data_IF_117795691549
#
_entry.id   IF_117795691549
#
_cell.length_a   1.000
_cell.length_b   1.000
_cell.length_c   1.000
_cell.angle_alpha   90.00
_cell.angle_beta   90.00
_cell.angle_gamma   90.00
#
_symmetry.space_group_name_H-M   'P 1'
#
loop_
_entity.id
_entity.type
_entity.pdbx_description
1 polymer ?
#
# COMPACT_ATOMS: atom_id res chain seq x y z
N UNK A 1 -37.40 19.61 -26.29
CA UNK A 1 -38.98 19.79 -26.67
C UNK A 1 -39.50 18.32 -27.27
N UNK A 2 -40.37 18.17 -26.52
CA UNK A 2 -41.09 16.88 -27.14
C UNK A 2 -41.60 17.00 -28.32
N UNK A 3 -41.90 15.96 -29.63
CA UNK A 3 -42.37 15.97 -30.79
C UNK A 3 -43.09 14.80 -30.62
N UNK A 4 -44.27 14.56 -31.34
CA UNK A 4 -45.14 13.18 -31.26
C UNK A 4 -45.71 13.47 -33.01
N UNK A 5 -45.42 12.19 -33.61
CA UNK A 5 -46.00 11.55 -35.12
C UNK A 5 -47.01 10.65 -35.24
N UNK A 6 -47.59 10.19 -35.57
CA UNK A 6 -48.23 8.79 -36.04
C UNK A 6 -47.59 8.41 -37.33
N UNK A 7 -47.01 7.33 -36.45
CA UNK A 7 -46.21 6.03 -37.76
C UNK A 7 -46.53 4.08 -38.10
N UNK A 8 -47.05 4.06 -38.77
CA UNK A 8 -47.52 2.61 -38.59
C UNK A 8 -48.55 2.20 -37.99
N UNK A 9 -49.23 3.16 -37.63
CA UNK A 9 -50.67 2.92 -36.68
C UNK A 9 -50.11 3.62 -35.68
N UNK A 10 -49.15 3.49 -35.12
CA UNK A 10 -48.76 3.89 -33.58
C UNK A 10 -48.54 5.05 -33.07
N UNK A 11 -48.04 6.09 -32.17
CA UNK A 11 -48.04 7.09 -31.69
C UNK A 11 -46.32 7.32 -31.39
N UNK A 12 -45.67 7.56 -32.52
CA UNK A 12 -44.04 8.07 -31.59
C UNK A 12 -43.74 9.55 -31.34
N UNK A 13 -43.19 9.37 -30.00
CA UNK A 13 -42.54 10.23 -29.53
C UNK A 13 -41.19 10.46 -29.76
N UNK A 14 -40.41 12.01 -29.72
CA UNK A 14 -39.06 12.21 -29.96
C UNK A 14 -39.00 13.13 -29.49
N UNK A 15 -38.06 13.18 -28.23
CA UNK A 15 -37.24 14.10 -27.56
C UNK A 15 -36.38 14.76 -27.43
N UNK A 16 -36.12 15.99 -28.16
CA UNK A 16 -34.83 16.47 -28.58
C UNK A 16 -34.91 17.85 -27.28
N UNK A 17 -33.32 17.58 -26.46
CA UNK A 17 -33.29 18.24 -25.31
C UNK A 17 -31.76 18.73 -25.35
N UNK A 18 -31.10 20.16 -25.81
CA UNK A 18 -29.86 20.51 -25.70
C UNK A 18 -29.09 19.94 -25.20
N UNK A 19 -28.06 19.62 -25.35
CA UNK A 19 -26.80 18.63 -24.64
C UNK A 19 -27.42 17.14 -24.42
N UNK A 20 -28.63 16.52 -24.60
CA UNK A 20 -28.85 14.84 -24.41
C UNK A 20 -29.19 14.44 -26.13
N UNK A 21 -28.75 13.15 -25.84
CA UNK A 21 -29.05 12.13 -27.36
C UNK A 21 -30.65 12.60 -27.25
N UNK A 22 -30.98 12.36 -28.58
CA UNK A 22 -32.75 12.29 -29.04
C UNK A 22 -32.71 11.01 -28.52
N UNK A 23 -33.91 10.79 -28.04
CA UNK A 23 -34.86 10.06 -27.24
C UNK A 23 -36.05 9.64 -28.18
N UNK A 24 -36.58 8.44 -28.49
CA UNK A 24 -37.22 7.98 -29.00
C UNK A 24 -38.27 6.54 -28.84
N UNK A 25 -39.60 6.58 -28.91
CA UNK A 25 -40.53 5.84 -28.32
C UNK A 25 -41.88 5.74 -28.68
N UNK A 26 -41.74 4.13 -29.45
CA UNK A 26 -43.50 4.34 -29.96
C UNK A 26 -44.39 4.19 -28.71
N UNK A 27 -45.61 4.32 -28.82
CA UNK A 27 -46.79 3.57 -27.93
C UNK A 27 -47.83 3.75 -29.05
N UNK A 28 -48.75 2.16 -28.07
CA UNK A 28 -50.22 2.72 -28.80
C UNK A 28 -51.29 3.19 -28.69
N UNK A 29 -51.41 4.08 -27.49
CA UNK A 29 -51.89 5.82 -27.21
C UNK A 29 -51.43 6.20 -27.10
N UNK A 30 -51.59 7.55 -27.90
CA UNK A 30 -51.73 8.67 -27.79
C UNK A 30 -50.95 9.68 -26.09
N UNK A 31 -51.74 9.53 -25.00
CA UNK A 31 -51.88 9.75 -23.64
C UNK A 31 -50.56 9.25 -23.38
N UNK A 32 -50.31 8.00 -23.23
CA UNK A 32 -49.23 7.48 -22.83
C UNK A 32 -48.19 7.94 -23.25
N UNK A 33 -47.96 7.96 -24.27
CA UNK A 33 -46.76 8.95 -25.29
C UNK A 33 -46.20 10.44 -24.32
N UNK A 34 -47.73 10.87 -24.38
CA UNK A 34 -47.31 12.54 -23.59
C UNK A 34 -47.04 11.95 -22.48
N UNK A 35 -47.33 11.40 -21.39
CA UNK A 35 -47.18 10.93 -20.22
C UNK A 35 -45.69 10.35 -20.01
N UNK A 36 -45.24 9.67 -20.56
CA UNK A 36 -43.67 9.33 -20.99
C UNK A 36 -42.98 10.74 -21.13
N UNK A 37 -43.56 11.15 -22.46
CA UNK A 37 -42.70 12.84 -22.69
C UNK A 37 -42.40 13.34 -21.13
N UNK A 38 -43.27 14.34 -20.04
CA UNK A 38 -43.40 14.30 -19.35
C UNK A 38 -42.54 13.94 -18.18
N UNK A 39 -42.51 12.69 -18.16
CA UNK A 39 -41.90 11.72 -17.33
C UNK A 39 -40.03 11.93 -17.56
N UNK A 40 -39.63 11.86 -18.86
CA UNK A 40 -38.28 11.79 -19.59
C UNK A 40 -38.10 13.52 -19.09
N UNK A 41 -38.72 14.66 -19.67
CA UNK A 41 -38.35 15.61 -19.55
C UNK A 41 -38.29 16.12 -18.09
N UNK A 42 -38.93 15.88 -17.30
CA UNK A 42 -38.79 15.82 -15.55
C UNK A 42 -38.01 15.16 -15.41
N UNK A 43 -37.25 13.94 -16.01
CA UNK A 43 -36.14 13.21 -15.47
C UNK A 43 -34.86 14.20 -15.69
N UNK A 44 -34.80 14.57 -17.38
CA UNK A 44 -33.28 15.64 -17.15
C UNK A 44 -33.53 17.02 -16.49
N UNK A 45 -34.76 17.38 -16.52
CA UNK A 45 -35.00 18.97 -15.42
C UNK A 45 -34.62 18.50 -14.16
N UNK A 46 -34.95 17.13 -13.62
CA UNK A 46 -34.71 17.18 -12.09
C UNK A 46 -32.98 16.44 -12.18
N UNK A 47 -32.09 15.98 -12.93
CA UNK A 47 -31.22 15.56 -13.28
C UNK A 47 -30.05 17.24 -13.01
N UNK A 48 -30.39 17.68 -14.07
CA UNK A 48 -29.84 19.38 -14.24
C UNK A 48 -29.89 20.13 -12.64
N UNK A 49 -31.05 19.99 -12.46
CA UNK A 49 -31.19 20.98 -11.23
C UNK A 49 -30.59 20.46 -9.85
N UNK A 50 -30.86 18.89 -9.91
CA UNK A 50 -29.97 18.08 -8.87
C UNK A 50 -28.05 18.31 -9.21
N UNK A 51 -27.69 18.67 -9.88
CA UNK A 51 -26.07 18.50 -10.76
C UNK A 51 -26.02 20.73 -9.93
N UNK A 52 -27.42 21.26 -10.16
CA UNK A 52 -26.66 22.62 -10.02
C UNK A 52 -27.05 22.38 -8.48
N UNK A 53 -27.92 22.00 -7.97
CA UNK A 53 -28.19 22.12 -5.93
C UNK A 53 -27.23 21.81 -5.33
N UNK A 54 -26.30 20.96 -5.54
CA UNK A 54 -25.36 20.26 -4.73
C UNK A 54 -24.04 20.85 -4.94
N UNK A 55 -23.90 22.05 -3.87
CA UNK A 55 -22.69 22.83 -3.98
C UNK A 55 -21.38 22.18 -3.19
N UNK A 56 -20.70 21.77 -4.66
CA UNK A 56 -19.24 20.79 -3.86
C UNK A 56 -18.36 21.57 -3.73
N UNK A 57 -18.06 21.39 -2.59
CA UNK A 57 -16.74 21.51 -1.85
C UNK A 57 -15.44 21.82 -2.37
N UNK A 58 -14.71 22.29 -2.24
CA UNK A 58 -13.10 22.41 -2.86
C UNK A 58 -12.42 21.44 -2.88
N UNK A 59 -11.67 20.88 -3.27
CA UNK A 59 -10.61 19.69 -2.98
C UNK A 59 -9.90 20.17 -1.76
N UNK A 60 -9.44 21.05 -0.99
CA UNK A 60 -8.58 21.62 -0.14
C UNK A 60 -9.38 21.09 1.27
N UNK A 61 -10.80 21.29 0.72
CA UNK A 61 -11.38 21.29 2.28
C UNK A 61 -11.74 19.76 2.29
N UNK A 62 -12.17 19.01 1.10
CA UNK A 62 -12.11 17.41 1.39
C UNK A 62 -10.90 17.04 1.98
N UNK A 63 -9.87 17.62 1.39
CA UNK A 63 -8.08 17.20 2.43
C UNK A 63 -8.14 17.19 3.43
N UNK A 64 -8.69 17.76 4.09
CA UNK A 64 -8.05 18.73 5.50
C UNK A 64 -9.34 17.94 6.00
N UNK A 65 -10.25 17.68 5.79
CA UNK A 65 -11.80 16.76 6.65
C UNK A 65 -11.33 15.94 7.07
N UNK A 66 -10.99 15.04 5.05
CA UNK A 66 -10.10 13.40 5.44
C UNK A 66 -9.11 13.28 6.28
N UNK A 67 -8.10 14.33 6.56
CA UNK A 67 -6.95 14.36 7.22
C UNK A 67 -7.36 14.05 8.96
N UNK A 68 -8.39 14.96 9.13
CA UNK A 68 -9.03 15.02 10.49
C UNK A 68 -10.30 14.21 10.74
N UNK A 69 -10.81 13.68 9.81
CA UNK A 69 -12.04 12.42 10.38
C UNK A 69 -11.37 11.14 10.01
N UNK A 70 -10.60 10.84 8.92
CA UNK A 70 -10.22 9.43 8.48
C UNK A 70 -9.17 8.87 9.28
N UNK A 71 -7.74 10.03 8.83
CA UNK A 71 -6.18 10.37 9.03
C UNK A 71 -6.23 9.42 10.20
N UNK A 72 -6.70 10.42 11.39
CA UNK A 72 -6.21 10.16 12.61
C UNK A 72 -6.63 8.68 13.10
N UNK A 73 -7.69 8.15 12.69
CA UNK A 73 -7.39 6.54 13.22
C UNK A 73 -6.71 6.01 12.48
N UNK A 74 -6.03 6.23 11.12
CA UNK A 74 -4.99 5.28 11.20
C UNK A 74 -3.90 5.05 11.75
N UNK A 75 -2.95 3.73 11.95
CA UNK A 75 -1.85 3.53 11.80
C UNK A 75 -1.02 4.37 11.45
N UNK A 76 -1.12 4.32 10.50
CA UNK A 76 -0.35 5.15 9.25
C UNK A 76 -0.43 6.74 9.52
N UNK A 77 -1.22 7.76 10.47
CA UNK A 77 -1.28 9.03 10.88
C UNK A 77 -0.11 9.87 9.83
N UNK A 78 0.74 9.66 10.46
CA UNK A 78 2.12 10.22 10.67
C UNK A 78 2.78 10.93 9.57
N UNK A 79 2.48 9.67 8.62
CA UNK A 79 3.01 9.60 6.98
C UNK A 79 2.19 9.82 6.01
N UNK A 80 0.41 9.82 6.19
CA UNK A 80 -0.63 10.35 5.52
C UNK A 80 -0.71 12.00 5.96
N UNK A 81 -0.56 12.65 7.19
CA UNK A 81 -0.78 13.88 7.35
C UNK A 81 0.45 14.78 6.40
N UNK A 82 1.95 13.86 6.21
CA UNK A 82 3.03 14.50 5.45
C UNK A 82 2.67 14.11 4.37
N UNK A 83 1.99 13.30 3.68
CA UNK A 83 1.35 13.24 2.34
C UNK A 83 0.27 14.12 2.09
N UNK A 84 -0.84 14.26 2.69
CA UNK A 84 -1.74 15.25 2.48
C UNK A 84 -1.37 16.60 2.26
N UNK A 85 0.42 16.79 3.31
CA UNK A 85 0.45 18.27 3.87
C UNK A 85 0.99 18.59 2.09
N UNK A 86 1.87 17.51 1.75
CA UNK A 86 2.30 17.77 -0.21
C UNK A 86 1.21 17.95 -1.10
N UNK A 87 0.19 17.13 -0.96
CA UNK A 87 -1.06 17.13 -1.94
C UNK A 87 -1.62 18.63 -1.74
N UNK A 88 -1.87 19.22 -0.58
CA UNK A 88 -2.25 20.68 -0.60
C UNK A 88 -1.07 21.74 -0.99
N UNK A 89 -0.77 21.35 -1.93
CA UNK A 89 0.23 22.26 -2.12
C UNK A 89 0.23 22.41 -3.71
N UNK A 90 -0.64 21.21 -4.33
CA UNK A 90 -0.57 20.89 -5.71
C UNK A 90 -2.00 22.18 -6.26
N UNK A 91 -2.06 22.54 -7.21
CA UNK A 91 -2.59 23.69 -8.01
C UNK A 91 -4.23 23.00 -8.08
N UNK A 92 -4.41 21.90 -8.68
CA UNK A 92 -5.58 21.52 -8.55
C UNK A 92 -6.66 21.26 -7.16
N UNK A 93 -6.18 21.37 -5.98
CA UNK A 93 -6.64 21.61 -4.89
C UNK A 93 -7.79 22.85 -4.50
N UNK A 94 -7.27 23.70 -5.49
CA UNK A 94 -8.19 24.81 -5.45
C UNK A 94 -9.64 24.31 -6.23
N UNK A 95 -9.59 23.70 -7.05
CA UNK A 95 -11.06 23.10 -7.65
C UNK A 95 -11.91 22.23 -6.95
N UNK A 96 -13.32 22.88 -7.22
CA UNK A 96 -14.47 22.08 -6.39
C UNK A 96 -14.42 20.22 -6.70
N UNK A 97 -14.61 19.96 -5.90
CA UNK A 97 -14.91 18.50 -6.00
C UNK A 97 -15.27 17.29 -7.13
N UNK A 98 -16.00 18.09 -7.73
CA UNK A 98 -16.48 17.84 -8.79
C UNK A 98 -15.80 17.93 -9.85
N UNK A 99 -14.95 18.81 -10.09
CA UNK A 99 -14.14 19.52 -11.56
C UNK A 99 -13.19 18.86 -11.38
N UNK A 100 -12.39 17.63 -10.30
CA UNK A 100 -11.29 17.12 -10.73
C UNK A 100 -11.80 15.76 -11.44
N UNK A 101 -10.94 15.47 -12.85
CA UNK A 101 -11.39 14.40 -13.67
C UNK A 101 -9.94 13.87 -13.59
N UNK A 102 -9.92 12.65 -14.61
CA UNK A 102 -8.87 11.60 -14.95
C UNK A 102 -7.57 12.52 -15.18
N UNK A 103 -8.12 13.17 -15.92
CA UNK A 103 -6.55 14.25 -17.16
C UNK A 103 -6.26 14.83 -16.20
N UNK A 104 -6.95 15.42 -15.09
CA UNK A 104 -5.96 16.37 -14.15
C UNK A 104 -4.91 15.96 -13.29
N UNK A 105 -5.98 14.31 -12.92
CA UNK A 105 -4.90 13.42 -12.20
C UNK A 105 -3.72 12.72 -12.85
N UNK A 106 -3.80 12.24 -13.82
CA UNK A 106 -2.48 11.61 -14.89
C UNK A 106 -1.72 12.90 -14.98
N UNK A 107 -2.06 14.18 -15.50
CA UNK A 107 -0.85 15.23 -15.40
C UNK A 107 -0.05 15.19 -14.23
N UNK A 108 -0.54 15.22 -13.12
CA UNK A 108 -0.40 15.31 -11.85
C UNK A 108 0.80 14.43 -11.70
N UNK A 109 -0.01 12.55 -12.05
CA UNK A 109 1.14 11.51 -12.08
C UNK A 109 2.57 12.24 -12.66
N UNK A 110 2.22 11.94 -14.08
CA UNK A 110 3.06 12.36 -14.93
C UNK A 110 4.11 13.52 -14.79
N UNK A 111 3.84 14.72 -14.11
CA UNK A 111 4.47 15.83 -13.41
C UNK A 111 5.09 14.81 -11.64
N UNK A 112 4.99 14.48 -11.25
CA UNK A 112 5.12 13.41 -9.92
C UNK A 112 6.11 12.46 -9.91
N UNK A 113 6.24 12.02 -11.26
CA UNK A 113 6.85 10.86 -11.57
C UNK A 113 8.20 11.31 -12.11
N UNK A 114 8.30 13.03 -12.43
CA UNK A 114 9.68 13.34 -12.88
C UNK A 114 10.60 13.71 -12.02
N UNK A 115 9.77 13.38 -10.64
CA UNK A 115 10.81 13.73 -9.49
C UNK A 115 10.52 13.18 -7.68
N UNK A 116 9.58 12.06 -8.04
CA UNK A 116 9.55 11.24 -7.11
C UNK A 116 9.72 10.15 -7.53
N UNK A 117 9.98 9.21 -6.94
CA UNK A 117 10.33 7.38 -6.59
C UNK A 117 8.40 6.47 -7.15
N UNK A 118 8.20 6.08 -8.01
CA UNK A 118 6.85 5.58 -8.57
C UNK A 118 5.63 5.18 -7.62
N UNK A 119 6.73 4.53 -6.21
CA UNK A 119 6.39 4.25 -4.79
C UNK A 119 5.34 5.38 -4.23
N UNK A 120 6.25 6.42 -3.80
CA UNK A 120 5.78 7.58 -3.42
C UNK A 120 4.43 8.36 -4.13
N UNK A 121 4.76 8.86 -5.52
CA UNK A 121 3.60 8.69 -6.18
C UNK A 121 2.15 7.97 -5.83
N UNK A 122 2.64 6.43 -6.06
CA UNK A 122 1.23 5.53 -5.67
C UNK A 122 0.71 5.85 -4.34
N UNK A 123 1.60 5.93 -3.55
CA UNK A 123 0.99 6.46 -1.98
C UNK A 123 0.08 7.54 -1.99
N UNK A 124 0.42 8.46 -2.81
CA UNK A 124 -0.32 10.03 -3.03
C UNK A 124 -1.74 9.40 -3.51
N UNK A 125 -1.40 8.83 -4.66
CA UNK A 125 -2.89 8.74 -5.36
C UNK A 125 -3.58 7.76 -4.82
N UNK A 126 -2.92 6.82 -3.65
CA UNK A 126 -3.91 6.43 -2.91
C UNK A 126 -4.72 7.07 -1.93
N UNK A 127 -4.34 8.07 -1.18
CA UNK A 127 -4.71 8.83 -0.90
C UNK A 127 -6.01 9.86 -1.29
N UNK A 128 -6.18 9.84 -2.26
CA UNK A 128 -7.06 11.03 -3.41
C UNK A 128 -7.74 9.72 -3.94
N UNK A 129 -7.53 8.50 -3.96
CA UNK A 129 -8.67 7.46 -4.14
C UNK A 129 -9.43 7.01 -3.12
N UNK A 130 -8.78 7.21 -2.14
CA UNK A 130 -9.36 6.96 -0.89
C UNK A 130 -10.51 8.04 -0.08
N UNK A 131 -9.92 9.07 -0.50
CA UNK A 131 -10.70 10.56 -0.22
C UNK A 131 -11.98 10.38 -0.99
N UNK A 132 -11.71 10.19 -2.21
CA UNK A 132 -13.10 10.29 -3.85
C UNK A 132 -13.79 9.29 -3.05
N UNK A 133 -13.70 7.77 -2.28
CA UNK A 133 -14.04 6.60 -2.05
C UNK A 133 -15.11 7.13 -1.03
N UNK A 134 -14.64 7.45 0.18
CA UNK A 134 -15.32 8.14 1.49
C UNK A 134 -15.93 9.28 1.11
N UNK A 135 -15.61 10.26 -0.07
CA UNK A 135 -16.69 11.73 -0.20
C UNK A 135 -18.22 11.26 -1.15
N UNK A 136 -17.78 10.10 -2.03
CA UNK A 136 -19.14 9.21 -2.41
C UNK A 136 -19.74 8.83 -0.99
N UNK A 137 -18.95 7.78 -0.29
CA UNK A 137 -19.60 6.59 0.32
C UNK A 137 -20.38 7.41 1.61
N UNK A 138 -19.91 7.86 2.28
CA UNK A 138 -19.59 8.68 3.49
C UNK A 138 -20.40 10.11 3.84
N UNK A 139 -20.37 10.88 2.87
CA UNK A 139 -20.37 12.83 2.46
C UNK A 139 -21.41 12.90 1.29
N UNK A 140 -21.63 11.40 0.99
CA UNK A 140 -23.30 11.72 0.15
C UNK A 140 -23.05 12.75 -1.38
N UNK A 141 -21.37 12.99 -1.70
CA UNK A 141 -21.12 13.44 -2.72
C UNK A 141 -21.32 12.81 -4.31
N UNK A 142 -22.38 13.09 -5.20
CA UNK A 142 -22.35 12.18 -6.30
C UNK A 142 -21.45 12.59 -6.87
N UNK A 143 -20.20 12.01 -6.90
CA UNK A 143 -18.96 12.10 -7.61
C UNK A 143 -18.32 10.97 -8.02
N UNK A 144 -17.42 10.13 -9.18
CA UNK A 144 -16.89 9.40 -9.55
C UNK A 144 -15.12 9.26 -8.69
N UNK A 145 -14.06 8.13 -8.41
CA UNK A 145 -13.04 8.04 -8.84
C UNK A 145 -12.05 8.45 -9.86
N UNK A 146 -11.50 9.47 -10.48
CA UNK A 146 -10.62 10.11 -10.90
C UNK A 146 -9.31 9.10 -11.31
N UNK A 147 -9.12 8.59 -10.22
CA UNK A 147 -7.96 7.62 -9.87
C UNK A 147 -8.49 6.15 -10.65
N UNK A 148 -9.23 5.50 -10.39
CA UNK A 148 -9.93 4.32 -10.57
C UNK A 148 -9.52 4.58 -12.40
N UNK A 149 -9.58 5.36 -13.21
CA UNK A 149 -9.65 5.51 -14.43
C UNK A 149 -8.83 5.70 -15.15
N UNK A 150 -7.17 5.57 -14.19
CA UNK A 150 -6.03 6.32 -14.76
C UNK A 150 -4.86 4.41 -14.61
N UNK A 151 -4.01 4.66 -15.33
CA UNK A 151 -2.85 3.72 -15.26
C UNK A 151 -2.28 4.12 -14.24
N UNK A 152 -1.78 3.43 -13.35
CA UNK A 152 -0.79 3.35 -12.13
C UNK A 152 0.54 3.41 -12.13
N UNK A 153 1.33 4.38 -11.93
CA UNK A 153 3.07 3.47 -11.60
C UNK A 153 3.29 2.49 -11.58
N UNK A 154 3.94 1.98 -12.77
CA UNK A 154 4.70 0.45 -12.91
C UNK A 154 5.77 0.61 -11.32
N UNK A 155 5.84 -0.22 -10.59
CA UNK A 155 6.55 -0.19 -9.65
C UNK A 155 8.26 -0.95 -10.26
N UNK A 156 8.94 -0.54 -9.58
CA UNK A 156 10.29 -0.84 -9.98
C UNK A 156 10.28 -2.31 -9.56
N UNK A 157 10.89 -3.91 -9.87
CA UNK A 157 11.31 -5.05 -9.27
C UNK A 157 11.80 -5.08 -8.31
N UNK A 158 11.54 -5.86 -7.10
CA UNK A 158 11.50 -6.08 -5.75
C UNK A 158 13.28 -6.26 -6.10
N UNK A 159 14.33 -5.86 -5.09
CA UNK A 159 15.82 -6.07 -5.11
C UNK A 159 15.82 -7.66 -4.56
N UNK A 160 17.05 -8.62 -5.78
CA UNK A 160 17.29 -9.30 -5.27
C UNK A 160 19.08 -9.66 -4.43
N UNK A 161 18.78 -9.12 -3.12
CA UNK A 161 20.11 -8.95 -2.58
C UNK A 161 20.20 -10.22 -1.70
N UNK A 162 20.96 -10.68 -1.76
CA UNK A 162 21.92 -11.95 -0.60
C UNK A 162 23.17 -11.90 -0.10
N UNK A 163 24.04 -11.80 0.90
CA UNK A 163 25.06 -11.48 1.40
C UNK A 163 25.54 -12.61 1.67
N UNK A 164 27.06 -12.86 0.88
CA UNK A 164 28.04 -13.14 0.76
C UNK A 164 28.65 -13.47 2.31
N UNK A 165 29.05 -14.94 2.76
CA UNK A 165 29.66 -15.51 3.80
C UNK A 165 31.08 -14.50 4.51
N UNK A 166 31.50 -13.78 3.80
CA UNK A 166 32.53 -13.09 3.80
C UNK A 166 32.26 -11.50 4.13
N UNK A 167 30.54 -10.96 3.62
CA UNK A 167 30.47 -9.63 4.09
C UNK A 167 29.52 -9.91 5.45
N UNK A 168 28.73 -11.07 5.55
CA UNK A 168 28.06 -11.37 7.05
C UNK A 168 29.42 -11.32 7.74
N UNK A 169 30.41 -12.11 7.99
CA UNK A 169 31.72 -11.77 8.64
C UNK A 169 32.13 -10.96 8.91
N UNK A 170 31.96 -10.07 8.18
CA UNK A 170 32.42 -8.28 8.12
C UNK A 170 31.61 -7.71 8.99
N UNK A 171 30.13 -7.58 8.52
CA UNK A 171 29.11 -7.20 9.54
C UNK A 171 29.09 -7.28 10.92
N UNK A 172 29.69 -8.72 11.45
CA UNK A 172 29.37 -9.03 12.23
C UNK A 172 31.09 -9.69 13.32
N UNK A 173 32.12 -9.71 13.03
CA UNK A 173 33.38 -9.57 13.52
C UNK A 173 34.31 -8.55 13.28
N UNK A 174 33.81 -7.88 11.81
CA UNK A 174 34.42 -6.51 12.08
C UNK A 174 33.47 -5.36 12.14
N UNK A 175 32.77 -5.73 12.95
CA UNK A 175 31.80 -4.74 13.12
C UNK A 175 32.28 -3.51 14.40
N UNK A 176 32.77 -1.91 13.83
CA UNK A 176 33.97 -1.14 14.46
C UNK A 176 32.36 0.13 14.92
N UNK A 177 31.34 -0.48 14.90
CA UNK A 177 30.22 0.44 15.44
C UNK A 177 29.66 0.47 16.68
N UNK A 178 28.79 -0.12 17.15
CA UNK A 178 28.32 -0.29 18.43
C UNK A 178 28.17 -2.10 19.01
N UNK A 179 28.51 -2.55 20.03
CA UNK A 179 28.19 -4.01 20.25
C UNK A 179 26.42 -3.74 20.25
N UNK A 180 26.07 -3.13 20.90
CA UNK A 180 24.36 -3.16 20.19
C UNK A 180 23.98 -3.81 18.93
N UNK A 181 24.85 -3.36 17.79
CA UNK A 181 24.15 -2.85 16.57
C UNK A 181 24.78 -4.59 16.40
N UNK A 182 26.08 -4.79 16.60
CA UNK A 182 26.58 -6.21 16.14
C UNK A 182 25.72 -7.48 16.89
N UNK A 183 25.03 -6.98 18.28
CA UNK A 183 23.75 -8.13 18.59
C UNK A 183 22.54 -7.84 17.60
N UNK A 184 22.05 -7.08 18.08
CA UNK A 184 21.31 -6.63 16.80
C UNK A 184 20.85 -6.97 15.08
N UNK A 185 22.43 -7.17 14.77
CA UNK A 185 22.57 -7.68 13.49
C UNK A 185 22.34 -9.32 13.24
N UNK A 186 22.89 -9.99 14.51
CA UNK A 186 22.99 -11.71 14.52
C UNK A 186 21.31 -11.57 14.90
N UNK A 187 20.84 -11.10 15.83
CA UNK A 187 19.72 -11.58 16.38
C UNK A 187 18.25 -11.11 14.99
N UNK A 188 18.93 -10.39 14.28
CA UNK A 188 18.22 -10.24 12.57
C UNK A 188 18.04 -11.55 11.87
N UNK A 189 19.69 -11.95 12.13
CA UNK A 189 19.88 -13.12 11.13
C UNK A 189 19.30 -14.57 11.47
N UNK A 190 19.35 -14.80 12.81
CA UNK A 190 19.33 -15.94 14.00
C UNK A 190 17.44 -15.74 14.28
N UNK A 191 16.72 -15.07 13.97
CA UNK A 191 15.48 -14.59 13.96
C UNK A 191 14.16 -14.46 12.56
N UNK A 192 14.94 -13.67 11.97
CA UNK A 192 14.74 -12.93 10.83
C UNK A 192 13.26 -11.92 11.03
N UNK A 193 13.27 -11.54 12.18
CA UNK A 193 12.35 -10.28 12.58
C UNK A 193 12.72 -9.04 11.96
N UNK A 194 11.44 -8.38 12.29
CA UNK A 194 11.63 -7.10 11.24
C UNK A 194 12.21 -5.85 12.90
N UNK A 195 13.05 -5.33 11.91
CA UNK A 195 13.84 -4.31 12.74
C UNK A 195 13.10 -3.93 14.04
N UNK A 196 12.44 -3.21 14.03
CA UNK A 196 11.21 -2.76 14.87
C UNK A 196 10.68 -3.60 16.07
N UNK A 197 10.72 -5.11 15.68
CA UNK A 197 10.01 -5.99 16.39
C UNK A 197 11.25 -6.64 17.39
N UNK A 198 12.66 -6.18 16.80
CA UNK A 198 13.82 -6.94 17.61
C UNK A 198 14.21 -5.45 18.85
N UNK A 199 14.09 -4.14 18.48
CA UNK A 199 14.40 -3.14 19.27
C UNK A 199 13.46 -3.00 20.25
N UNK A 200 12.16 -3.47 20.11
CA UNK A 200 11.15 -3.51 20.84
C UNK A 200 11.35 -5.40 22.09
N UNK A 201 11.96 -6.06 21.94
CA UNK A 201 12.27 -7.05 22.61
C UNK A 201 12.56 -6.51 24.28
N UNK A 202 11.34 -7.03 24.92
CA UNK A 202 11.60 -7.00 26.56
C UNK A 202 12.09 -8.31 27.02
N UNK A 203 12.60 -8.36 28.26
CA UNK A 203 13.24 -9.59 29.17
C UNK A 203 11.82 -10.74 29.66
N UNK A 204 10.94 -10.12 29.90
CA UNK A 204 9.77 -10.40 30.17
C UNK A 204 8.98 -11.27 28.46
N UNK A 205 9.55 -11.44 27.78
CA UNK A 205 8.91 -11.87 26.30
C UNK A 205 9.63 -12.84 26.18
N UNK A 206 10.80 -13.26 26.54
CA UNK A 206 11.49 -14.26 26.97
C UNK A 206 10.71 -15.33 27.42
N UNK A 207 10.69 -16.43 26.98
CA UNK A 207 9.76 -17.78 27.60
C UNK A 207 10.46 -18.96 27.25
N UNK A 208 11.26 -19.54 28.29
CA UNK A 208 12.03 -20.73 27.59
C UNK A 208 12.92 -20.82 26.67
N UNK A 209 12.66 -21.25 25.43
CA UNK A 209 13.63 -20.97 24.09
C UNK A 209 12.53 -20.52 23.14
N UNK A 210 11.63 -19.80 23.61
CA UNK A 210 10.66 -19.03 22.33
C UNK A 210 10.64 -17.05 22.95
N UNK A 211 10.34 -16.71 21.97
CA UNK A 211 10.09 -15.30 22.39
C UNK A 211 8.87 -14.81 21.86
N UNK A 212 7.85 -14.24 22.58
CA UNK A 212 6.69 -13.60 21.83
C UNK A 212 6.58 -12.59 21.93
N UNK A 213 6.47 -12.29 20.69
CA UNK A 213 6.41 -10.83 19.76
C UNK A 213 4.93 -10.18 20.14
N UNK A 214 5.05 -9.34 20.87
CA UNK A 214 3.28 -8.07 20.89
C UNK A 214 2.93 -7.65 19.82
N UNK A 215 1.78 -7.27 19.37
CA UNK A 215 1.59 -6.41 18.49
C UNK A 215 2.18 -5.68 18.16
N UNK A 216 2.61 -5.73 16.78
CA UNK A 216 3.29 -4.04 16.30
C UNK A 216 2.66 -4.20 14.82
N UNK A 217 2.83 -4.98 14.09
CA UNK A 217 2.16 -4.83 12.84
C UNK A 217 1.24 -5.96 12.24
N UNK A 218 1.33 -7.45 12.48
CA UNK A 218 0.49 -8.28 12.13
C UNK A 218 -0.07 -8.92 13.58
N UNK A 219 -0.62 -10.29 13.99
CA UNK A 219 -1.12 -10.54 14.27
C UNK A 219 -0.03 -11.20 15.86
N UNK A 220 -0.20 -11.09 17.27
CA UNK A 220 1.05 -11.48 17.91
C UNK A 220 1.19 -12.70 17.77
N UNK A 221 2.77 -13.46 18.05
CA UNK A 221 2.94 -14.41 17.58
C UNK A 221 4.62 -14.99 18.47
N UNK A 222 4.63 -16.40 18.87
CA UNK A 222 5.59 -16.85 19.45
C UNK A 222 6.69 -17.29 18.94
N UNK A 223 7.70 -17.12 18.60
CA UNK A 223 9.20 -17.63 17.84
C UNK A 223 9.49 -18.29 18.25
N UNK A 224 10.22 -19.94 18.05
CA UNK A 224 11.53 -20.38 18.37
C UNK A 224 12.56 -19.49 18.37
N UNK A 225 13.08 -19.50 19.07
CA UNK A 225 14.74 -19.39 19.25
C UNK A 225 16.03 -20.28 19.16
N UNK A 226 16.89 -20.30 18.42
CA UNK A 226 18.06 -20.63 18.23
C UNK A 226 18.82 -20.71 19.72
N UNK A 227 19.53 -21.81 19.80
CA UNK A 227 20.53 -21.36 21.35
C UNK A 227 21.53 -20.46 20.93
N UNK A 228 21.78 -19.91 19.97
CA UNK A 228 22.60 -18.79 19.52
C UNK A 228 21.87 -17.66 19.78
N UNK A 229 20.87 -17.48 19.63
CA UNK A 229 19.62 -16.57 19.70
C UNK A 229 19.75 -15.89 20.85
N UNK A 230 19.24 -17.04 21.33
CA UNK A 230 18.98 -17.19 23.13
C UNK A 230 20.23 -17.04 24.08
N UNK A 231 21.31 -17.56 23.39
CA UNK A 231 22.89 -16.61 23.90
C UNK A 231 22.97 -15.08 24.07
N UNK A 232 22.93 -14.54 22.95
CA UNK A 232 22.69 -13.36 22.58
C UNK A 232 21.72 -12.48 23.36
N UNK A 233 20.44 -13.09 23.33
CA UNK A 233 19.48 -12.47 24.42
C UNK A 233 19.86 -11.69 25.74
N UNK A 234 20.27 -13.36 26.53
CA UNK A 234 20.95 -13.44 27.99
C UNK A 234 22.31 -12.31 27.90
N UNK A 235 22.67 -12.33 27.21
CA UNK A 235 24.00 -10.97 27.28
C UNK A 235 23.98 -10.11 27.21
N UNK A 236 22.68 -9.32 26.68
CA UNK A 236 22.50 -7.97 25.80
C UNK A 236 21.49 -7.09 27.08
N UNK A 237 21.74 -5.85 27.37
CA UNK A 237 20.63 -5.42 27.87
C UNK A 237 19.91 -4.79 26.86
N UNK A 238 18.38 -5.04 27.51
CA UNK A 238 16.99 -5.14 26.93
C UNK A 238 16.22 -4.08 27.51
N UNK A 239 15.65 -3.37 26.87
CA UNK A 239 15.12 -3.22 25.15
C UNK A 239 16.40 -2.51 24.55
N UNK A 240 16.60 -2.44 23.58
CA UNK A 240 17.42 -1.66 22.93
C UNK A 240 17.15 -0.93 22.84
N UNK A 241 17.56 0.49 23.51
CA UNK A 241 17.64 1.99 23.56
C UNK A 241 18.08 2.95 22.26
N UNK A 242 17.68 2.06 20.91
CA UNK A 242 18.50 2.43 19.39
C UNK A 242 16.73 2.80 18.60
N UNK A 243 16.89 4.02 18.40
CA UNK A 243 15.79 4.21 16.98
C UNK A 243 15.99 3.40 15.86
N UNK A 244 15.08 2.72 15.20
CA UNK A 244 14.97 2.27 13.75
C UNK A 244 16.44 2.96 12.87
N UNK A 245 16.00 4.41 13.00
CA UNK A 245 16.92 5.34 12.37
C UNK A 245 18.53 5.04 12.51
N UNK A 246 18.72 4.98 13.90
CA UNK A 246 19.67 5.34 14.60
C UNK A 246 20.57 3.80 14.06
N UNK A 247 19.84 2.75 14.58
CA UNK A 247 20.75 1.35 13.53
C UNK A 247 20.83 1.13 12.02
N UNK A 248 19.73 1.33 11.20
CA UNK A 248 19.44 1.78 9.91
C UNK A 248 20.93 3.07 9.18
N UNK A 249 20.93 4.26 10.01
CA UNK A 249 22.67 5.26 9.92
C UNK A 249 23.80 4.01 10.22
N UNK A 250 23.76 3.66 11.41
CA UNK A 250 24.75 2.72 11.18
C UNK A 250 25.19 1.80 10.77
N UNK A 251 24.51 1.06 10.25
CA UNK A 251 24.28 -0.06 9.43
C UNK A 251 24.98 0.34 8.08
N UNK A 252 24.47 1.29 7.45
CA UNK A 252 24.97 1.79 6.41
C UNK A 252 26.43 2.86 6.55
N UNK A 253 26.61 2.58 7.56
CA UNK A 253 28.13 3.37 8.17
C UNK A 253 28.79 2.10 7.90
N UNK A 254 28.77 1.27 8.50
CA UNK A 254 29.29 0.06 8.10
C UNK A 254 29.38 -0.90 6.89
N UNK A 255 28.37 -0.79 6.25
CA UNK A 255 28.53 -1.36 4.96
C UNK A 255 29.37 -0.13 4.26
N UNK A 256 29.44 1.05 4.32
CA UNK A 256 30.57 1.65 3.31
C UNK A 256 31.44 1.95 3.61
N UNK A 257 32.04 1.56 5.40
CA UNK A 257 33.27 1.32 5.33
C UNK A 257 33.89 0.13 4.49
N UNK A 258 33.38 -1.12 4.82
CA UNK A 258 33.53 -2.11 4.06
C UNK A 258 33.34 -2.21 2.23
N UNK A 259 33.35 -1.56 1.73
CA UNK A 259 32.34 -1.47 0.45
C UNK A 259 31.36 -2.12 -0.12
N UNK A 260 30.48 -2.54 1.00
CA UNK A 260 28.89 -3.81 0.92
C UNK A 260 28.47 -2.69 0.06
N UNK A 261 28.58 -2.99 -1.23
CA UNK A 261 27.28 -2.39 -2.28
C UNK A 261 26.00 -3.28 -1.62
N UNK A 262 24.57 -2.44 -2.30
CA UNK A 262 23.40 -1.76 -2.07
C UNK A 262 23.16 -2.96 -1.09
N UNK A 263 23.57 -2.47 -0.03
CA UNK A 263 22.92 -3.56 1.37
C UNK A 263 22.18 -2.80 2.34
N UNK A 264 20.97 -2.94 2.90
CA UNK A 264 20.51 -2.57 3.49
C UNK A 264 19.70 -3.26 5.02
N UNK A 265 19.74 -2.90 5.79
CA UNK A 265 19.39 -3.62 7.41
C UNK A 265 18.38 -4.78 7.22
N UNK A 266 17.05 -4.28 6.48
CA UNK A 266 15.88 -5.11 6.41
C UNK A 266 16.45 -6.27 5.02
N UNK A 267 17.62 -6.35 4.48
CA UNK A 267 18.12 -7.34 3.52
C UNK A 267 18.28 -8.79 4.39
N UNK A 268 18.65 -8.03 6.08
CA UNK A 268 19.12 -9.42 7.11
C UNK A 268 18.10 -10.15 7.32
N UNK A 269 17.12 -9.84 7.25
CA UNK A 269 15.68 -10.16 7.52
C UNK A 269 15.61 -11.34 6.33
N UNK A 270 15.50 -10.73 5.07
CA UNK A 270 15.61 -11.72 4.24
C UNK A 270 16.49 -12.66 3.97
N UNK A 271 17.46 -12.49 4.19
CA UNK A 271 18.93 -13.12 4.40
C UNK A 271 18.62 -14.60 5.57
N UNK A 272 17.97 -14.27 6.30
CA UNK A 272 17.72 -15.09 7.29
C UNK A 272 15.93 -16.27 6.83
N UNK A 273 15.40 -15.69 6.75
CA UNK A 273 14.39 -16.07 5.67
C UNK A 273 14.73 -17.32 4.74
N UNK A 274 15.61 -16.68 3.89
CA UNK A 274 16.27 -17.91 2.75
C UNK A 274 16.90 -18.40 3.94
N UNK A 275 17.71 -18.74 4.60
CA UNK A 275 18.69 -19.96 5.10
C UNK A 275 18.06 -20.82 5.95
N UNK A 276 16.57 -19.92 6.65
CA UNK A 276 15.43 -20.76 7.30
C UNK A 276 15.13 -22.25 6.17
N UNK A 277 14.25 -21.39 5.13
CA UNK A 277 14.11 -22.82 4.37
C UNK A 277 15.39 -23.52 3.38
N UNK A 278 16.40 -22.89 3.08
CA UNK A 278 17.72 -23.68 2.44
C UNK A 278 18.37 -24.30 3.31
N UNK A 279 18.77 -23.69 4.26
CA UNK A 279 19.85 -24.40 5.25
C UNK A 279 18.93 -25.41 6.34
N UNK A 280 18.13 -24.79 6.89
CA UNK A 280 17.12 -25.54 8.00
C UNK A 280 15.92 -26.14 7.39
N UNK A 281 15.97 -25.84 5.98
CA UNK A 281 14.82 -27.15 5.24
C UNK A 281 13.27 -26.98 5.79
N UNK A 282 13.16 -25.60 6.40
CA UNK A 282 12.06 -25.15 7.04
C UNK A 282 10.52 -25.05 5.46
N UNK A 283 9.46 -25.56 5.69
CA UNK A 283 8.93 -25.26 5.33
C UNK A 283 7.83 -23.78 4.76
N UNK A 284 7.14 -23.60 4.11
CA UNK A 284 6.86 -22.42 3.92
C UNK A 284 5.68 -22.21 5.14
N UNK A 285 4.97 -22.92 5.16
CA UNK A 285 4.37 -22.89 6.52
C UNK A 285 4.39 -22.28 7.58
N UNK A 286 6.45 -23.34 7.95
CA UNK A 286 7.21 -22.70 9.23
C UNK A 286 7.52 -21.82 9.13
N UNK A 287 8.19 -21.01 8.01
CA UNK A 287 8.68 -19.83 8.09
C UNK A 287 7.58 -18.65 8.19
N UNK A 288 6.13 -18.91 7.32
CA UNK A 288 4.90 -18.08 7.73
C UNK A 288 5.47 -17.54 9.03
N UNK A 289 5.47 -18.75 9.81
CA UNK A 289 4.60 -18.18 10.99
C UNK A 289 6.25 -17.65 11.94
N UNK A 290 6.95 -17.58 11.40
CA UNK A 290 8.38 -17.36 12.45
C UNK A 290 7.99 -15.72 11.62
N UNK A 291 8.14 -15.81 10.43
CA UNK A 291 8.29 -14.59 10.32
C UNK A 291 6.95 -13.05 9.89
N UNK A 292 6.07 -14.14 10.30
CA UNK A 292 4.64 -13.29 10.19
C UNK A 292 4.27 -12.38 8.73
N UNK A 293 4.31 -12.90 7.76
CA UNK A 293 3.73 -13.05 7.00
C UNK A 293 2.63 -13.71 6.75
N UNK A 294 1.57 -12.81 6.21
CA UNK A 294 0.00 -13.32 6.13
C UNK A 294 -0.40 -13.81 4.94
N UNK A 295 0.55 -13.54 3.75
CA UNK A 295 0.26 -13.88 2.58
C UNK A 295 1.77 -14.93 1.74
N UNK A 296 1.81 -15.94 2.11
CA UNK A 296 2.17 -16.79 1.45
C UNK A 296 3.29 -16.47 -0.20
N UNK A 297 2.68 -15.90 -1.02
CA UNK A 297 3.50 -15.22 -2.20
C UNK A 297 5.20 -14.24 -1.85
N UNK A 298 4.58 -13.72 -0.62
CA UNK A 298 5.73 -12.90 -0.25
C UNK A 298 6.81 -13.73 0.06
N UNK A 299 6.64 -14.88 0.53
CA UNK A 299 7.75 -15.83 0.86
C UNK A 299 8.19 -16.71 -0.01
N UNK A 300 7.25 -16.87 -1.56
CA UNK A 300 7.29 -17.50 -2.67
C UNK A 300 8.33 -16.27 -3.62
N UNK A 301 8.01 -15.76 -3.62
CA UNK A 301 8.59 -14.25 -4.10
C UNK A 301 10.46 -14.27 -3.76
N UNK A 302 10.59 -14.70 -2.93
CA UNK A 302 11.76 -14.79 -2.14
C UNK A 302 12.52 -16.48 -2.08
N UNK A 303 11.39 -17.13 -2.64
CA UNK A 303 11.96 -18.74 -2.98
C UNK A 303 12.09 -18.86 -4.41
N UNK A 304 12.24 -17.69 -5.21
CA UNK A 304 12.27 -17.64 -6.34
C UNK A 304 13.89 -17.90 -6.96
N UNK A 305 14.49 -18.37 -6.31
CA UNK A 305 15.89 -18.33 -6.38
C UNK A 305 16.51 -19.59 -6.19
N UNK A 306 15.42 -20.52 -5.60
CA UNK A 306 15.74 -21.79 -5.75
C UNK A 306 16.49 -22.01 -7.52
N UNK A 307 17.44 -22.86 -7.03
CA UNK A 307 18.40 -23.62 -8.50
C UNK A 307 17.53 -24.49 -8.99
N UNK A 308 17.61 -24.88 -10.11
CA UNK A 308 17.06 -26.15 -11.02
C UNK A 308 18.23 -27.09 -10.40
N UNK A 309 19.19 -26.89 -9.69
CA UNK A 309 19.99 -28.47 -9.57
C UNK A 309 19.60 -28.45 -7.80
N UNK A 310 18.75 -27.49 -6.69
CA UNK A 310 18.58 -28.07 -5.69
C UNK A 310 17.05 -28.30 -5.65
N UNK A 311 16.18 -28.23 -7.26
CA UNK A 311 15.38 -29.17 -7.09
C UNK A 311 15.75 -30.50 -7.53
N UNK A 312 16.50 -30.65 -8.46
CA UNK A 312 16.99 -31.99 -8.95
C UNK A 312 17.56 -32.72 -7.41
N UNK A 313 18.33 -32.31 -7.04
CA UNK A 313 19.01 -33.05 -5.95
C UNK A 313 18.06 -33.46 -4.74
N UNK A 314 17.22 -32.62 -4.45
CA UNK A 314 15.60 -33.29 -4.14
C UNK A 314 14.70 -34.45 -4.65
N UNK A 315 14.81 -34.24 -6.54
CA UNK A 315 13.84 -35.26 -6.66
C UNK A 315 14.96 -36.39 -6.74
N UNK A 316 16.05 -36.56 -6.64
CA UNK A 316 16.96 -37.76 -7.14
C UNK A 316 17.56 -37.99 -5.03
N UNK A 317 16.97 -37.51 -4.69
CA UNK A 317 17.30 -38.43 -2.88
C UNK A 317 16.57 -38.82 -2.38
N UNK A 318 16.60 -40.24 -2.32
CA UNK A 318 15.57 -41.15 -2.12
C UNK A 318 15.82 -41.33 -0.56
#
# INVERSE_FOLDING_TARGET
MAYFRKRLGKWQCVIRIKGHPTTTKTFVVKKDAEIWAKNIELKYFREEIDILKINYPLFKDCLVRYRDEVTVHKRSKDMENKLIKYLLKEPFVNLKLNLINNSIIAQYRDRALKALHPSSVKRRLAIISHLFSIARKEWGFKIENPVLDISKPKLPEPRDRRFTDKEIKLLIYGNKTSEKLKSIIQIALETGMRQGEILRIKRENIIDKSLFIPVTKTKPRKIPLTAKALEILNNVVLPFELSGMAVSKQFNKLCKFYNIKDARFHDLRRQALTNFMKDKKLTVAETMYISGHSDPRMLLSVYNNLKCEDISDKINSN
#
